data_IF_446773153796
#
_entry.id   IF_446773153796
#
_cell.length_a   1.000
_cell.length_b   1.000
_cell.length_c   1.000
_cell.angle_alpha   90.00
_cell.angle_beta   90.00
_cell.angle_gamma   90.00
#
_symmetry.space_group_name_H-M   'P 1'
#
loop_
_entity.id
_entity.type
_entity.pdbx_description
1 polymer ?
#
# COMPACT_ATOMS: atom_id res chain seq x y z
N UNK A 1 -0.24 26.38 -1.03
CA UNK A 1 -0.80 25.66 -0.17
C UNK A 1 -2.32 25.88 0.44
N UNK A 2 -3.45 25.40 -0.29
CA UNK A 2 -4.74 26.10 0.03
C UNK A 2 -5.39 24.80 -0.30
N UNK A 3 -4.71 23.84 -0.45
CA UNK A 3 -5.45 22.04 -0.76
C UNK A 3 -5.67 21.24 0.29
N UNK A 4 -4.82 21.30 0.55
CA UNK A 4 -4.56 20.20 2.24
C UNK A 4 -5.50 20.48 3.42
N UNK A 5 -5.40 22.11 3.88
CA UNK A 5 -6.62 22.50 4.93
C UNK A 5 -7.98 22.48 4.73
N UNK A 6 -8.30 22.02 3.55
CA UNK A 6 -9.98 21.96 3.54
C UNK A 6 -10.23 20.31 3.65
N UNK A 7 -9.09 19.64 3.68
CA UNK A 7 -9.20 18.13 3.39
C UNK A 7 -10.34 17.35 5.22
N UNK A 8 -9.81 18.19 6.16
CA UNK A 8 -9.86 18.06 7.67
C UNK A 8 -11.63 18.05 7.48
N UNK A 9 -12.46 18.98 6.61
CA UNK A 9 -13.69 19.24 7.01
C UNK A 9 -14.48 18.01 6.88
N UNK A 10 -15.02 17.43 7.82
CA UNK A 10 -15.83 16.76 8.00
C UNK A 10 -17.19 16.31 7.29
N UNK A 11 -16.28 14.78 6.31
CA UNK A 11 -17.16 13.86 5.73
C UNK A 11 -17.64 13.06 7.06
N UNK A 12 -19.20 13.66 7.41
CA UNK A 12 -19.21 12.53 8.32
C UNK A 12 -19.91 11.28 7.21
N UNK A 13 -19.27 10.38 7.88
CA UNK A 13 -19.15 8.76 7.35
C UNK A 13 -21.08 8.45 7.29
N UNK A 14 -21.59 8.63 6.38
CA UNK A 14 -23.11 7.49 6.48
C UNK A 14 -22.70 6.22 6.14
N UNK A 15 -23.74 5.94 7.19
CA UNK A 15 -23.35 4.25 7.41
C UNK A 15 -24.37 3.48 6.06
N UNK A 16 -23.63 3.67 4.86
CA UNK A 16 -23.70 2.99 3.51
C UNK A 16 -22.42 1.85 3.25
N UNK A 17 -22.34 1.10 2.93
CA UNK A 17 -21.18 0.27 2.88
C UNK A 17 -20.27 1.04 2.32
N UNK A 18 -19.26 1.11 2.59
CA UNK A 18 -18.15 2.33 2.09
C UNK A 18 -17.51 1.16 0.80
N UNK A 19 -16.71 2.01 0.51
CA UNK A 19 -16.02 1.49 -0.56
C UNK A 19 -14.78 0.25 -0.05
N UNK A 20 -15.08 -0.97 -1.05
CA UNK A 20 -14.86 -2.60 -0.25
C UNK A 20 -13.33 -2.80 -0.62
N UNK A 21 -12.57 -2.46 0.64
CA UNK A 21 -11.17 -3.07 0.90
C UNK A 21 -10.68 -4.32 0.27
N UNK A 22 -11.75 -4.90 1.38
CA UNK A 22 -11.60 -6.09 1.42
C UNK A 22 -11.25 -7.40 -0.22
N UNK A 23 -10.43 -8.54 0.28
CA UNK A 23 -10.48 -9.32 -1.00
C UNK A 23 -9.27 -9.26 -1.54
N UNK A 24 -8.69 -9.96 -2.87
CA UNK A 24 -7.69 -10.01 -3.76
C UNK A 24 -7.87 -8.71 -4.57
N UNK A 25 -6.52 -8.37 -4.75
CA UNK A 25 -5.77 -7.16 -5.42
C UNK A 25 -4.75 -7.55 -6.28
N UNK A 26 -4.56 -7.05 -7.39
CA UNK A 26 -3.09 -7.53 -8.54
C UNK A 26 -3.04 -5.98 -9.08
N UNK A 27 -1.55 -5.76 -8.83
CA UNK A 27 -1.13 -4.65 -9.55
C UNK A 27 -0.28 -5.26 -10.91
N UNK A 28 0.05 -4.12 -11.58
CA UNK A 28 0.81 -3.91 -12.68
C UNK A 28 1.95 -4.66 -13.00
N UNK A 29 2.57 -4.76 -12.11
CA UNK A 29 4.23 -5.61 -11.95
C UNK A 29 3.32 -7.51 -11.88
N UNK A 30 2.52 -7.59 -11.62
CA UNK A 30 1.89 -8.92 -11.73
C UNK A 30 1.74 -9.91 -9.83
N UNK A 31 2.10 -8.53 -8.84
CA UNK A 31 2.24 -8.83 -7.27
C UNK A 31 0.74 -9.07 -6.98
N UNK A 32 0.73 -9.93 -5.58
CA UNK A 32 -0.73 -10.36 -5.65
C UNK A 32 -0.71 -10.03 -4.02
N UNK A 33 -1.66 -8.88 -3.71
CA UNK A 33 -2.58 -8.39 -2.30
C UNK A 33 -3.53 -9.21 -1.50
N UNK A 34 -3.69 -9.90 -0.44
CA UNK A 34 -5.14 -10.07 -0.18
C UNK A 34 -4.96 -9.37 1.10
N UNK A 35 -6.35 -8.45 1.29
CA UNK A 35 -6.68 -7.64 2.57
C UNK A 35 -8.18 -8.22 3.31
N UNK A 36 -8.12 -8.11 4.54
CA UNK A 36 -8.82 -8.46 5.52
C UNK A 36 -9.57 -6.68 6.01
N UNK A 37 -10.21 -6.69 6.50
CA UNK A 37 -10.95 -5.11 7.12
C UNK A 37 -11.71 -5.21 7.93
N UNK A 38 -11.52 -4.83 9.19
CA UNK A 38 -12.16 -5.16 10.59
C UNK A 38 -12.25 -4.04 11.31
N UNK A 39 -13.60 -3.23 11.09
CA UNK A 39 -13.69 -1.87 11.20
C UNK A 39 -12.53 -0.56 10.42
N UNK A 40 -11.79 -0.06 11.18
CA UNK A 40 -10.77 0.87 9.91
C UNK A 40 -9.50 0.11 9.85
N UNK A 41 -9.62 -1.26 10.66
CA UNK A 41 -8.01 -1.71 10.67
C UNK A 41 -7.83 -2.51 9.50
N UNK A 42 -6.85 -2.47 8.77
CA UNK A 42 -6.60 -3.76 7.45
C UNK A 42 -5.52 -4.44 8.19
N UNK A 43 -5.69 -5.51 7.54
CA UNK A 43 -4.47 -6.63 7.70
C UNK A 43 -4.62 -7.66 6.28
N UNK A 44 -3.55 -8.67 6.12
CA UNK A 44 -3.42 -9.63 5.02
C UNK A 44 -2.30 -9.73 4.81
N UNK A 45 -2.08 -10.57 3.69
CA UNK A 45 -0.64 -10.95 2.82
C UNK A 45 -0.22 -10.09 1.53
N UNK A 46 1.24 -9.86 1.33
CA UNK A 46 1.48 -9.10 -0.30
C UNK A 46 1.96 -10.20 -0.42
N UNK A 47 2.33 -10.52 -1.98
CA UNK A 47 3.00 -11.36 -2.82
C UNK A 47 3.85 -10.45 -3.70
N UNK A 48 5.29 -10.61 -3.77
CA UNK A 48 5.93 -9.84 -4.66
C UNK A 48 5.98 -10.80 -5.62
N UNK A 49 5.35 -10.11 -7.02
CA UNK A 49 5.85 -10.86 -8.57
C UNK A 49 7.88 -10.46 -8.59
N UNK A 50 8.28 -8.93 -8.26
CA UNK A 50 9.51 -8.51 -8.58
C UNK A 50 10.54 -8.72 -6.94
N UNK A 51 10.96 -9.47 -6.88
CA UNK A 51 12.18 -9.20 -5.86
C UNK A 51 13.88 -9.17 -6.36
N UNK A 52 14.74 -8.48 -5.68
CA UNK A 52 16.01 -8.58 -6.14
C UNK A 52 16.55 -9.60 -6.36
N UNK A 53 15.93 -10.74 -5.79
CA UNK A 53 16.37 -12.42 -5.80
C UNK A 53 16.00 -12.72 -6.96
N UNK A 54 15.05 -12.44 -7.55
CA UNK A 54 13.62 -13.08 -8.45
C UNK A 54 12.63 -14.20 -8.34
N UNK A 55 12.98 -14.15 -6.69
CA UNK A 55 11.84 -15.06 -6.09
C UNK A 55 10.81 -14.08 -5.60
N UNK A 56 9.80 -15.26 -5.93
CA UNK A 56 8.71 -13.95 -4.94
C UNK A 56 8.54 -14.05 -3.75
N UNK A 57 8.29 -13.38 -3.11
CA UNK A 57 8.46 -13.11 -1.46
C UNK A 57 7.21 -12.82 -0.54
N UNK A 58 6.77 -13.25 0.30
CA UNK A 58 5.54 -12.59 0.68
C UNK A 58 5.28 -12.19 2.19
N UNK A 59 4.88 -11.10 2.47
CA UNK A 59 5.21 -10.38 3.45
C UNK A 59 3.80 -10.12 4.45
N UNK A 60 3.51 -10.03 5.33
CA UNK A 60 2.46 -9.52 6.34
C UNK A 60 2.14 -8.24 6.29
N UNK A 61 0.44 -7.70 5.63
CA UNK A 61 0.15 -6.83 5.55
C UNK A 61 -0.40 -5.64 6.91
N UNK A 62 -0.63 -4.62 7.22
CA UNK A 62 -1.02 -3.54 8.39
C UNK A 62 -1.52 -2.44 7.89
N UNK A 63 -2.32 -2.22 8.33
CA UNK A 63 -2.76 -0.78 8.28
C UNK A 63 -4.25 -0.20 8.71
N UNK A 64 -4.67 0.64 7.59
CA UNK A 64 -5.65 1.57 8.52
C UNK A 64 -6.63 2.13 6.88
N UNK A 65 -8.26 1.70 7.16
CA UNK A 65 -8.92 3.07 5.73
C UNK A 65 -10.02 3.84 6.58
N UNK A 66 -9.99 4.66 5.75
CA UNK A 66 -10.87 6.01 6.25
C UNK A 66 -11.35 6.65 5.07
N UNK A 67 -12.84 6.12 5.07
CA UNK A 67 -13.56 6.20 3.89
C UNK A 67 -12.92 5.87 2.61
N UNK A 68 -12.37 5.90 1.40
CA UNK A 68 -11.87 5.66 -0.26
C UNK A 68 -10.53 5.72 0.02
N UNK A 69 -9.99 6.18 1.89
CA UNK A 69 -8.51 6.48 1.75
C UNK A 69 -7.98 5.44 2.24
N UNK A 70 -7.10 4.39 2.19
CA UNK A 70 -5.99 3.63 3.00
C UNK A 70 -4.45 4.08 2.78
N UNK A 71 -4.08 3.32 3.98
CA UNK A 71 -2.47 3.28 4.30
C UNK A 71 -2.49 2.23 4.74
N UNK A 72 -1.10 1.08 4.19
CA UNK A 72 -0.90 0.13 4.75
C UNK A 72 0.61 -0.07 4.70
N UNK A 73 1.53 -1.25 5.51
CA UNK A 73 2.72 -1.71 5.47
C UNK A 73 3.15 -3.11 5.37
N UNK A 74 3.99 -3.35 4.34
CA UNK A 74 4.28 -4.39 4.48
C UNK A 74 5.56 -4.62 5.04
N UNK A 75 5.67 -5.31 6.11
CA UNK A 75 7.17 -5.81 6.90
C UNK A 75 7.45 -7.49 6.01
N UNK A 76 8.70 -7.47 5.58
CA UNK A 76 8.92 -8.28 4.74
C UNK A 76 10.00 -9.61 5.45
N UNK A 77 9.70 -10.69 5.06
CA UNK A 77 10.98 -11.42 6.02
C UNK A 77 12.13 -11.44 5.59
N UNK A 78 12.69 -10.19 5.01
CA UNK A 78 14.03 -9.87 4.60
C UNK A 78 14.23 -8.54 5.50
N UNK A 79 15.45 -7.79 5.48
CA UNK A 79 15.88 -5.90 5.92
C UNK A 79 15.14 -5.57 5.47
N UNK A 80 13.60 -5.26 4.90
CA UNK A 80 13.12 -4.31 4.36
C UNK A 80 11.57 -4.14 4.45
N UNK A 81 11.32 -2.91 4.70
CA UNK A 81 9.96 -2.55 4.78
C UNK A 81 9.26 -1.85 3.75
N UNK A 82 8.15 -1.94 3.40
CA UNK A 82 7.47 -1.66 2.51
C UNK A 82 6.02 -0.65 2.83
N UNK A 83 5.91 0.63 2.37
CA UNK A 83 4.81 1.30 3.13
C UNK A 83 3.93 2.42 1.64
N UNK A 84 2.74 2.03 1.79
CA UNK A 84 2.11 2.10 0.85
C UNK A 84 0.83 3.36 1.14
N UNK A 85 0.54 4.19 0.58
CA UNK A 85 -0.76 5.32 0.65
C UNK A 85 -1.57 5.21 -0.81
N UNK A 86 -2.93 5.65 -0.32
CA UNK A 86 -3.78 5.45 -1.76
C UNK A 86 -4.99 5.50 -1.66
N UNK A 87 -5.87 6.03 -2.64
CA UNK A 87 -7.48 5.88 -2.72
C UNK A 87 -8.07 5.38 -3.50
N UNK A 88 -9.14 4.27 -3.26
CA UNK A 88 -9.62 3.63 -4.22
C UNK A 88 -10.69 4.66 -5.01
N UNK A 89 -10.69 4.74 -6.25
CA UNK A 89 -11.09 5.42 -7.44
C UNK A 89 -11.49 3.94 -8.00
N UNK A 90 -12.87 4.89 -8.95
CA UNK A 90 -13.87 3.36 -9.78
C UNK A 90 -13.23 4.21 -11.29
N UNK A 91 -12.97 3.43 -12.02
CA UNK A 91 -12.52 3.76 -13.56
C UNK A 91 -13.95 3.72 -14.50
N UNK A 92 -13.68 4.44 -15.44
CA UNK A 92 -15.03 4.41 -16.41
C UNK A 92 -15.87 3.31 -16.62
N UNK A 93 -15.52 1.77 -16.25
CA UNK A 93 -16.06 0.87 -17.14
C UNK A 93 -16.48 0.56 -15.22
N UNK A 94 -16.72 1.07 -14.61
CA UNK A 94 -17.15 0.62 -12.86
C UNK A 94 -16.11 -0.01 -12.20
N UNK A 95 -15.35 -0.57 -12.74
CA UNK A 95 -14.62 -1.43 -12.24
C UNK A 95 -13.54 -0.36 -10.86
N UNK A 96 -13.44 -1.19 -9.72
CA UNK A 96 -12.44 -0.33 -7.84
C UNK A 96 -11.18 -0.58 -8.75
N UNK A 97 -10.27 0.45 -8.78
CA UNK A 97 -8.78 0.66 -9.39
C UNK A 97 -8.35 1.28 -7.42
N UNK A 98 -6.99 0.58 -7.39
CA UNK A 98 -6.85 1.65 -6.05
C UNK A 98 -5.23 1.64 -6.63
N UNK A 99 -5.13 3.39 -6.70
CA UNK A 99 -4.27 4.27 -6.78
C UNK A 99 -3.02 4.44 -5.67
N UNK A 100 -2.08 4.03 -5.92
CA UNK A 100 -0.86 4.20 -4.28
C UNK A 100 0.20 4.65 -5.02
N UNK A 101 1.08 5.34 -3.99
CA UNK A 101 2.35 5.91 -4.09
C UNK A 101 3.15 4.76 -3.15
N UNK A 102 4.22 4.23 -3.04
CA UNK A 102 5.02 3.57 -1.88
C UNK A 102 6.40 4.12 -1.53
N UNK A 103 6.37 3.68 -0.63
CA UNK A 103 8.34 4.06 0.13
C UNK A 103 8.54 2.50 0.12
N UNK A 104 10.00 2.20 -0.26
CA UNK A 104 10.76 0.74 0.39
C UNK A 104 11.87 1.21 1.53
N UNK A 105 11.95 1.41 2.44
CA UNK A 105 13.43 1.23 3.33
C UNK A 105 13.97 -0.17 3.27
N UNK A 106 15.31 -0.21 2.66
CA UNK A 106 16.16 -1.55 2.95
C UNK A 106 17.31 -0.87 3.85
N UNK A 107 17.49 -2.79 4.30
CA UNK A 107 18.46 -2.11 5.18
C UNK A 107 19.82 -2.30 4.45
N UNK A 108 20.44 -0.44 4.95
CA UNK A 108 22.10 -0.67 4.82
C UNK A 108 23.00 -1.30 5.76
N UNK A 109 23.97 -1.64 5.72
CA UNK A 109 24.97 -2.52 6.48
C UNK A 109 25.48 -1.43 7.35
N UNK A 110 25.47 -1.61 8.74
CA UNK A 110 26.01 -1.02 9.61
C UNK A 110 27.68 0.51 9.19
N UNK A 111 28.39 -0.96 8.49
CA UNK A 111 29.37 -0.48 8.04
C UNK A 111 29.71 0.60 6.79
N UNK A 112 28.39 0.25 6.16
CA UNK A 112 28.32 1.16 4.67
C UNK A 112 27.38 2.38 5.16
N UNK A 113 27.16 2.42 6.20
CA UNK A 113 25.71 3.57 6.51
C UNK A 113 26.65 4.97 6.24
N UNK A 114 27.76 5.49 6.46
CA UNK A 114 27.75 6.26 6.14
C UNK A 114 27.89 7.47 5.00
N UNK A 115 28.11 6.18 3.81
CA UNK A 115 28.19 6.44 2.35
C UNK A 115 27.35 6.11 1.65
N UNK A 116 26.32 5.14 2.11
CA UNK A 116 25.36 4.42 1.44
C UNK A 116 24.04 4.81 1.66
N UNK A 117 23.91 5.40 2.98
CA UNK A 117 22.51 5.59 3.27
C UNK A 117 21.43 6.60 2.79
N UNK A 118 22.36 6.90 1.79
CA UNK A 118 21.11 8.43 0.92
C UNK A 118 20.49 7.12 -0.24
N UNK A 119 20.67 6.09 -0.44
CA UNK A 119 20.29 5.10 -1.29
C UNK A 119 19.42 4.02 -0.66
N UNK A 120 18.87 4.02 1.03
CA UNK A 120 18.05 3.49 1.48
C UNK A 120 16.74 3.34 1.58
N UNK A 121 16.03 4.21 0.49
CA UNK A 121 14.88 4.90 0.71
C UNK A 121 14.87 4.76 -1.47
N UNK A 122 13.48 3.64 -1.74
CA UNK A 122 13.01 3.98 -2.90
C UNK A 122 11.66 4.23 -2.75
N UNK A 123 10.91 4.83 -3.79
CA UNK A 123 9.72 5.20 -3.90
C UNK A 123 9.04 4.82 -5.58
N UNK A 124 7.93 5.18 -5.08
CA UNK A 124 6.86 4.29 -6.54
C UNK A 124 5.69 4.55 -6.96
N UNK A 125 4.62 3.89 -7.67
CA UNK A 125 3.46 3.75 -7.85
C UNK A 125 2.97 2.65 -8.22
N UNK A 126 2.33 2.05 -7.51
CA UNK A 126 1.30 0.98 -7.53
C UNK A 126 -0.14 1.04 -8.19
N UNK A 127 -0.64 0.34 -9.11
CA UNK A 127 -2.02 0.78 -9.22
C UNK A 127 -2.50 -0.94 -9.38
N UNK A 128 -3.45 -0.54 -8.28
CA UNK A 128 -4.09 -2.31 -8.31
C UNK A 128 -5.75 -1.92 -8.76
N UNK A 129 -5.75 -3.60 -9.44
CA UNK A 129 -7.14 -4.31 -9.48
C UNK A 129 -7.31 -5.48 -8.77
N UNK A 130 -8.75 -5.46 -8.77
CA UNK A 130 -9.34 -6.87 -8.13
C UNK A 130 -9.10 -7.89 -9.33
N UNK A 131 -8.67 -9.44 -8.61
CA UNK A 131 -8.57 -10.44 -8.74
C UNK A 131 -9.73 -11.44 -9.16
#
# INVERSE_FOLDING_TARGET
MRKVETALKLLSMTSGNGPDFAGHWKNELGSKMFLAVVGNKVSGSYTTAKSGSGKSLTGDVAGFVNGDLISFVVAWPVAAITAWVGQLTTAADGSDVLDTLWQMTQNVADAEEPDDMWASINAGADQFVRE
#
